data_IF_398057869246
#
_entry.id   IF_398057869246
#
_cell.length_a   1.000
_cell.length_b   1.000
_cell.length_c   1.000
_cell.angle_alpha   90.00
_cell.angle_beta   90.00
_cell.angle_gamma   90.00
#
_symmetry.space_group_name_H-M   'P 1'
#
loop_
_entity.id
_entity.type
_entity.pdbx_description
1 polymer ?
#
# COMPACT_ATOMS: atom_id res chain seq x y z
N UNK A 1 -18.81 -7.77 -21.64
CA UNK A 1 -18.77 -8.90 -21.41
C UNK A 1 -20.27 -9.91 -22.20
N UNK A 2 -21.75 -9.20 -22.47
CA UNK A 2 -21.99 -10.19 -22.56
C UNK A 2 -22.27 -10.18 -24.81
N UNK A 3 -21.72 -8.90 -25.27
CA UNK A 3 -21.53 -9.30 -26.66
C UNK A 3 -19.60 -10.21 -27.23
N UNK A 4 -18.65 -9.81 -26.19
CA UNK A 4 -17.74 -10.67 -26.05
C UNK A 4 -18.54 -12.28 -25.80
N UNK A 5 -19.07 -12.87 -25.21
CA UNK A 5 -19.64 -13.93 -25.29
C UNK A 5 -20.50 -14.48 -26.45
N UNK A 6 -20.99 -13.33 -27.01
CA UNK A 6 -21.93 -13.82 -28.25
C UNK A 6 -20.96 -13.84 -29.42
N UNK A 7 -20.21 -13.74 -29.65
CA UNK A 7 -18.98 -14.05 -30.34
C UNK A 7 -18.43 -15.40 -30.63
N UNK A 8 -18.37 -16.46 -28.77
CA UNK A 8 -17.92 -17.66 -28.89
C UNK A 8 -19.15 -18.46 -29.07
N UNK A 9 -20.19 -17.84 -28.42
CA UNK A 9 -21.56 -18.73 -28.22
C UNK A 9 -23.07 -18.00 -28.61
N UNK A 10 -23.09 -18.47 -29.69
CA UNK A 10 -24.26 -17.84 -30.48
C UNK A 10 -25.34 -17.89 -29.59
N UNK A 11 -25.78 -16.33 -29.72
CA UNK A 11 -27.18 -16.28 -29.13
C UNK A 11 -28.25 -17.33 -29.09
N UNK A 12 -28.64 -17.80 -30.03
CA UNK A 12 -29.73 -18.53 -30.81
C UNK A 12 -29.25 -20.40 -29.96
N UNK A 13 -27.65 -20.66 -29.81
CA UNK A 13 -27.58 -21.77 -29.13
C UNK A 13 -27.95 -22.21 -27.91
N UNK A 14 -29.31 -22.47 -27.39
CA UNK A 14 -29.61 -22.59 -26.41
C UNK A 14 -30.67 -21.66 -25.59
N UNK A 15 -31.41 -21.19 -24.61
CA UNK A 15 -32.00 -20.47 -24.09
C UNK A 15 -31.38 -18.97 -23.47
N UNK A 16 -31.37 -17.86 -24.07
CA UNK A 16 -31.09 -16.83 -23.49
C UNK A 16 -32.29 -16.26 -22.65
N UNK A 17 -32.10 -15.27 -21.14
CA UNK A 17 -32.88 -14.85 -20.64
C UNK A 17 -32.26 -13.55 -20.46
N UNK A 18 -32.90 -12.43 -20.93
CA UNK A 18 -33.05 -11.28 -20.62
C UNK A 18 -32.53 -10.90 -19.25
N UNK A 19 -32.06 -10.55 -18.02
CA UNK A 19 -32.37 -10.05 -16.79
C UNK A 19 -33.25 -8.35 -17.26
N UNK A 20 -34.25 -8.20 -16.06
CA UNK A 20 -34.40 -7.09 -15.39
C UNK A 20 -33.23 -6.35 -14.46
N UNK A 21 -34.75 -4.66 -14.16
CA UNK A 21 -33.86 -4.35 -12.87
C UNK A 21 -33.21 -5.56 -11.76
N UNK A 22 -32.27 -5.35 -11.50
CA UNK A 22 -31.50 -6.42 -10.06
C UNK A 22 -31.66 -7.70 -10.47
N UNK A 23 -31.38 -8.13 -11.58
CA UNK A 23 -31.35 -9.57 -12.19
C UNK A 23 -30.61 -9.97 -12.92
N UNK A 24 -29.99 -10.97 -12.89
CA UNK A 24 -28.61 -11.61 -13.75
C UNK A 24 -29.24 -12.07 -15.53
N UNK A 25 -28.72 -11.91 -16.31
CA UNK A 25 -28.84 -12.04 -17.70
C UNK A 25 -28.36 -13.31 -17.24
N UNK A 26 -29.40 -14.96 -18.38
CA UNK A 26 -28.49 -16.01 -18.17
C UNK A 26 -29.00 -16.80 -19.48
N UNK A 27 -27.93 -17.65 -19.95
CA UNK A 27 -27.53 -18.34 -20.81
C UNK A 27 -27.77 -19.73 -20.60
N UNK A 28 -28.67 -20.45 -20.60
CA UNK A 28 -28.66 -21.53 -20.65
C UNK A 28 -28.39 -23.02 -21.87
N UNK A 29 -27.17 -23.54 -21.40
CA UNK A 29 -27.09 -24.35 -22.65
C UNK A 29 -27.63 -25.91 -22.44
N UNK A 30 -27.68 -26.73 -22.90
CA UNK A 30 -27.79 -28.29 -22.71
C UNK A 30 -27.97 -28.95 -24.70
N UNK A 31 -26.86 -29.80 -24.44
CA UNK A 31 -26.20 -30.48 -25.45
C UNK A 31 -25.75 -31.93 -25.35
N UNK A 32 -25.20 -32.59 -26.21
CA UNK A 32 -24.92 -33.95 -25.92
C UNK A 32 -23.25 -33.53 -26.56
N UNK A 33 -22.80 -34.39 -25.81
CA UNK A 33 -21.44 -34.85 -26.50
C UNK A 33 -20.99 -35.86 -27.33
N UNK A 34 -20.14 -35.63 -27.96
CA UNK A 34 -19.64 -37.48 -29.14
C UNK A 34 -19.63 -38.72 -27.96
N UNK A 35 -19.32 -38.66 -26.90
CA UNK A 35 -19.30 -39.36 -25.94
C UNK A 35 -20.69 -39.89 -25.10
N UNK A 36 -21.29 -39.21 -25.70
CA UNK A 36 -22.46 -39.35 -24.91
C UNK A 36 -23.30 -38.92 -23.77
N UNK A 37 -22.29 -38.54 -23.26
CA UNK A 37 -22.78 -37.23 -22.40
C UNK A 37 -23.38 -36.17 -22.45
N UNK A 38 -23.89 -35.50 -21.46
CA UNK A 38 -25.20 -34.18 -21.64
C UNK A 38 -24.17 -32.87 -20.99
N UNK A 39 -23.98 -32.20 -21.28
CA UNK A 39 -23.54 -30.57 -20.72
C UNK A 39 -24.84 -29.91 -20.51
N UNK A 40 -24.86 -30.00 -19.54
CA UNK A 40 -25.94 -29.32 -18.91
C UNK A 40 -25.66 -27.43 -17.91
N UNK A 41 -25.60 -26.66 -18.50
CA UNK A 41 -24.56 -25.44 -18.06
C UNK A 41 -25.67 -24.21 -18.32
N UNK A 42 -25.76 -23.28 -17.09
CA UNK A 42 -26.19 -22.25 -16.95
C UNK A 42 -25.07 -20.93 -16.86
N UNK A 43 -24.95 -19.91 -17.46
CA UNK A 43 -24.05 -18.95 -17.47
C UNK A 43 -24.59 -18.02 -17.12
N UNK A 44 -24.71 -17.14 -15.61
CA UNK A 44 -25.05 -16.10 -15.50
C UNK A 44 -24.44 -14.81 -15.44
N UNK A 45 -24.60 -13.13 -16.66
CA UNK A 45 -23.99 -12.17 -16.14
C UNK A 45 -24.43 -10.87 -15.08
N UNK A 46 -23.56 -10.57 -14.42
CA UNK A 46 -24.54 -10.38 -13.37
C UNK A 46 -23.26 -8.95 -13.37
N UNK A 47 -23.93 -7.70 -13.04
CA UNK A 47 -23.12 -6.30 -12.57
C UNK A 47 -23.10 -6.36 -10.95
N UNK A 48 -22.05 -5.82 -10.48
CA UNK A 48 -21.58 -5.98 -8.95
C UNK A 48 -20.97 -4.44 -9.15
N UNK A 49 -22.27 -4.10 -8.13
CA UNK A 49 -22.22 -2.43 -7.78
C UNK A 49 -21.16 -2.80 -6.32
N UNK A 50 -20.37 -1.44 -6.40
CA UNK A 50 -19.83 -0.89 -5.44
C UNK A 50 -19.95 -1.32 -3.70
N UNK A 51 -21.24 -1.29 -3.14
CA UNK A 51 -22.04 -1.28 -2.17
C UNK A 51 -22.57 -2.03 -1.31
N UNK A 52 -22.24 -3.80 -2.70
CA UNK A 52 -23.31 -4.15 -1.88
C UNK A 52 -23.19 -5.65 -2.51
N UNK A 53 -21.64 -5.70 -2.00
CA UNK A 53 -21.13 -7.20 -2.93
C UNK A 53 -21.72 -8.67 -1.56
N UNK A 54 -21.92 -8.14 -0.58
CA UNK A 54 -22.14 -9.76 0.26
C UNK A 54 -23.45 -10.23 0.14
N UNK A 55 -24.69 -8.92 0.01
CA UNK A 55 -26.04 -9.25 -0.27
C UNK A 55 -26.82 -9.65 -1.84
N UNK A 56 -25.40 -9.31 -2.87
CA UNK A 56 -25.85 -9.78 -3.60
C UNK A 56 -24.95 -11.35 -4.29
N UNK A 57 -24.14 -11.53 -3.67
CA UNK A 57 -23.49 -13.00 -3.82
C UNK A 57 -24.23 -13.74 -2.67
N UNK A 58 -24.73 -13.24 -1.52
CA UNK A 58 -25.66 -14.38 -1.09
C UNK A 58 -26.72 -15.46 -1.58
N UNK A 59 -26.86 -14.59 -2.66
CA UNK A 59 -28.68 -15.44 -3.56
C UNK A 59 -28.13 -16.45 -4.58
N UNK A 60 -26.29 -16.28 -4.79
CA UNK A 60 -25.54 -17.86 -5.79
C UNK A 60 -25.69 -18.84 -4.97
N UNK A 61 -25.81 -20.14 -6.01
CA UNK A 61 -25.48 -21.53 -6.07
C UNK A 61 -24.19 -21.97 -7.03
N UNK A 62 -23.30 -21.70 -7.15
CA UNK A 62 -22.93 -21.66 -8.47
C UNK A 62 -21.37 -22.93 -8.72
N UNK A 63 -20.96 -23.81 -9.74
CA UNK A 63 -20.01 -24.28 -9.53
C UNK A 63 -18.76 -23.52 -9.26
N UNK A 64 -19.18 -22.51 -10.09
CA UNK A 64 -17.36 -21.42 -10.25
C UNK A 64 -18.14 -20.09 -10.93
N UNK A 65 -16.98 -18.89 -11.04
CA UNK A 65 -16.89 -17.62 -10.56
C UNK A 65 -16.26 -16.79 -12.29
N UNK A 66 -17.00 -16.38 -12.73
CA UNK A 66 -15.56 -15.71 -12.99
C UNK A 66 -15.66 -13.82 -13.37
N UNK A 67 -14.49 -13.21 -12.55
CA UNK A 67 -14.43 -11.98 -12.16
C UNK A 67 -13.94 -11.06 -12.99
N UNK A 68 -14.42 -10.60 -14.04
CA UNK A 68 -13.53 -9.83 -15.14
C UNK A 68 -13.02 -8.38 -14.87
N UNK A 69 -11.87 -7.70 -14.83
CA UNK A 69 -11.16 -6.11 -14.60
C UNK A 69 -11.36 -6.46 -12.77
N UNK A 70 -10.93 -7.81 -11.64
CA UNK A 70 -11.05 -7.45 -10.75
C UNK A 70 -10.38 -6.18 -9.92
N UNK A 71 -9.37 -6.06 -10.80
CA UNK A 71 -8.52 -4.35 -9.72
C UNK A 71 -9.87 -3.32 -10.15
N UNK A 72 -10.79 -3.56 -10.37
CA UNK A 72 -11.67 -2.35 -10.68
C UNK A 72 -12.79 -2.45 -9.36
N UNK A 73 -12.87 -4.17 -9.32
CA UNK A 73 -13.57 -4.40 -8.07
C UNK A 73 -13.36 -4.39 -6.53
N UNK A 74 -14.03 -4.25 -5.36
CA UNK A 74 -14.07 -4.80 -4.31
C UNK A 74 -13.31 -5.55 -3.61
N UNK A 75 -12.32 -5.44 -3.03
CA UNK A 75 -12.03 -7.14 -2.03
C UNK A 75 -12.76 -7.96 -1.83
N UNK A 76 -13.90 -7.30 -1.32
CA UNK A 76 -15.07 -8.56 -0.70
C UNK A 76 -15.40 -9.35 -2.06
N UNK A 77 -15.08 -9.13 -3.28
CA UNK A 77 -15.87 -10.45 -4.17
C UNK A 77 -14.92 -11.35 -4.15
N UNK A 78 -13.47 -11.70 -3.52
CA UNK A 78 -12.87 -12.47 -3.36
C UNK A 78 -12.59 -12.91 -1.97
N UNK A 79 -13.45 -12.11 -1.30
CA UNK A 79 -13.73 -12.94 -0.31
C UNK A 79 -14.78 -13.96 -0.01
N UNK A 80 -16.60 -13.74 -0.23
CA UNK A 80 -17.60 -13.42 -0.47
C UNK A 80 -18.24 -14.64 -1.68
N UNK A 81 -17.56 -14.64 -2.85
CA UNK A 81 -17.59 -15.44 -3.89
C UNK A 81 -17.28 -17.24 -3.72
N UNK A 82 -16.04 -17.33 -3.61
CA UNK A 82 -15.79 -18.74 -3.45
C UNK A 82 -16.82 -19.49 -2.40
N UNK A 83 -17.04 -18.91 -1.18
CA UNK A 83 -18.50 -19.88 -0.18
C UNK A 83 -19.48 -20.09 -1.21
N UNK A 84 -19.51 -19.46 -2.18
CA UNK A 84 -20.61 -19.56 -3.25
C UNK A 84 -20.73 -20.76 -4.55
N UNK A 85 -19.38 -21.28 -4.35
CA UNK A 85 -18.98 -22.62 -5.55
C UNK A 85 -19.43 -23.72 -4.81
N UNK A 86 -20.77 -24.06 -4.74
CA UNK A 86 -21.00 -25.39 -4.49
C UNK A 86 -22.32 -26.04 -5.00
N UNK A 87 -22.38 -25.71 -6.06
CA UNK A 87 -23.16 -26.47 -6.76
C UNK A 87 -22.59 -27.62 -7.88
N UNK A 88 -23.02 -28.51 -7.93
CA UNK A 88 -24.47 -29.44 -7.58
C UNK A 88 -24.00 -29.17 -6.19
N UNK A 89 -25.15 -29.18 -5.60
CA UNK A 89 -25.01 -29.95 -4.14
C UNK A 89 -24.77 -31.59 -3.51
N UNK A 90 -23.94 -31.93 -2.40
CA UNK A 90 -23.57 -32.96 -1.93
C UNK A 90 -24.36 -33.88 -2.57
N UNK A 91 -26.00 -33.67 -2.23
CA UNK A 91 -27.03 -34.88 -2.45
C UNK A 91 -27.18 -35.24 -3.91
N UNK A 92 -26.67 -34.11 -4.49
CA UNK A 92 -26.42 -34.41 -6.17
C UNK A 92 -24.83 -34.97 -6.94
N UNK A 93 -23.99 -35.17 -5.53
CA UNK A 93 -22.82 -35.81 -5.90
C UNK A 93 -21.80 -34.70 -5.78
N UNK A 94 -21.93 -33.17 -5.41
CA UNK A 94 -21.51 -32.18 -5.14
C UNK A 94 -20.53 -31.78 -6.86
N UNK A 95 -19.44 -30.38 -6.59
CA UNK A 95 -18.52 -29.92 -7.80
C UNK A 95 -17.56 -30.96 -7.76
N UNK A 96 -17.08 -31.56 -8.94
CA UNK A 96 -15.90 -32.04 -9.49
C UNK A 96 -14.74 -30.89 -9.56
N UNK A 97 -15.20 -29.71 -9.35
CA UNK A 97 -14.49 -29.08 -9.83
C UNK A 97 -15.05 -27.32 -9.22
N UNK A 98 -14.72 -26.75 -8.78
CA UNK A 98 -14.73 -25.41 -7.73
C UNK A 98 -13.37 -24.69 -8.10
N UNK A 99 -13.68 -23.03 -8.49
CA UNK A 99 -13.07 -21.83 -8.28
C UNK A 99 -13.63 -20.74 -8.94
N UNK A 100 -12.71 -19.76 -8.76
CA UNK A 100 -13.52 -18.52 -9.04
C UNK A 100 -11.91 -18.17 -10.03
N UNK A 101 -12.12 -17.85 -11.25
CA UNK A 101 -11.35 -17.29 -12.19
C UNK A 101 -11.26 -15.61 -12.59
N UNK A 102 -10.26 -15.34 -12.68
CA UNK A 102 -9.84 -13.38 -12.97
C UNK A 102 -8.78 -13.26 -13.73
N UNK A 103 -9.23 -12.00 -13.89
CA UNK A 103 -8.54 -11.32 -15.02
C UNK A 103 -8.55 -9.05 -14.72
N UNK A 104 -7.09 -9.19 -15.15
CA UNK A 104 -7.13 -7.76 -14.38
C UNK A 104 -5.85 -7.05 -15.41
N UNK A 105 -5.86 -6.14 -15.98
CA UNK A 105 -4.36 -5.26 -15.78
C UNK A 105 -3.72 -5.27 -14.42
N UNK A 106 -2.73 -5.27 -14.68
CA UNK A 106 -1.24 -5.28 -13.73
C UNK A 106 -1.68 -4.02 -12.65
N UNK A 107 -2.48 -3.42 -11.34
CA UNK A 107 -3.07 -2.64 -10.62
C UNK A 107 -1.66 -1.95 -10.14
N UNK A 108 -1.65 -0.90 -9.10
CA UNK A 108 -0.71 -0.25 -8.59
C UNK A 108 -0.24 -1.30 -7.41
N UNK A 109 0.81 -0.61 -6.87
CA UNK A 109 1.84 -1.72 -6.13
C UNK A 109 1.31 -2.11 -4.41
N UNK A 110 0.35 -1.10 -4.24
CA UNK A 110 -0.37 -0.93 -2.76
C UNK A 110 -2.09 -1.81 -2.84
N UNK A 111 -2.22 -1.86 -4.08
CA UNK A 111 -3.13 -2.84 -4.77
C UNK A 111 -3.16 -4.34 -3.70
N UNK A 112 -4.33 -4.70 -3.43
CA UNK A 112 -4.88 -5.50 -2.59
C UNK A 112 -4.60 -7.05 -3.04
N UNK A 113 -5.09 -6.97 -4.70
CA UNK A 113 -4.27 -7.70 -5.65
C UNK A 113 -2.78 -8.10 -5.38
N UNK A 114 -2.31 -7.58 -5.70
CA UNK A 114 -0.43 -7.58 -5.09
C UNK A 114 -0.09 -8.27 -3.54
N UNK A 115 -0.78 -7.63 -2.74
CA UNK A 115 -0.86 -8.23 -1.74
C UNK A 115 -1.31 -10.00 -1.58
N UNK A 116 -2.59 -10.66 -1.98
CA UNK A 116 -2.84 -11.53 -2.44
C UNK A 116 -2.71 -12.44 -2.98
N UNK A 117 -2.28 -12.13 -4.24
CA UNK A 117 -1.20 -13.06 -4.98
C UNK A 117 0.24 -13.21 -4.97
N UNK A 118 0.98 -11.76 -4.42
CA UNK A 118 2.18 -11.88 -4.60
C UNK A 118 2.94 -11.98 -3.43
N UNK A 119 3.03 -10.45 -2.44
CA UNK A 119 3.32 -10.59 -1.52
C UNK A 119 3.31 -11.55 -0.31
N UNK A 120 1.94 -11.78 -0.38
CA UNK A 120 1.65 -12.86 0.80
C UNK A 120 0.48 -13.69 0.35
N UNK A 121 0.93 -14.52 -0.89
CA UNK A 121 0.08 -15.40 -1.91
C UNK A 121 -0.86 -16.33 -0.55
N UNK A 122 -2.42 -15.94 -0.55
CA UNK A 122 -3.21 -16.89 0.20
C UNK A 122 -3.04 -18.37 -0.21
N UNK A 123 -3.27 -18.91 0.52
CA UNK A 123 -3.76 -21.00 0.37
C UNK A 123 -5.06 -20.96 -0.86
N UNK A 124 -4.23 -21.62 -1.59
CA UNK A 124 -5.41 -21.72 -3.30
C UNK A 124 -5.76 -20.38 -3.95
N UNK A 125 -4.54 -19.41 -4.31
CA UNK A 125 -4.50 -18.49 -4.98
C UNK A 125 -3.26 -18.52 -6.02
N UNK A 126 -3.36 -18.44 -7.22
CA UNK A 126 -2.46 -18.77 -8.23
C UNK A 126 -2.51 -17.62 -9.25
N UNK A 127 -1.28 -16.95 -9.32
CA UNK A 127 -1.25 -15.79 -10.44
C UNK A 127 -0.48 -16.56 -12.00
N UNK A 128 -1.11 -16.23 -12.85
CA UNK A 128 -0.91 -16.47 -14.23
C UNK A 128 -0.37 -15.02 -14.43
N UNK A 129 0.56 -14.32 -15.13
CA UNK A 129 1.36 -13.17 -15.81
C UNK A 129 1.47 -13.28 -16.93
N UNK A 130 0.64 -12.41 -17.96
CA UNK A 130 0.81 -12.44 -19.72
C UNK A 130 1.90 -11.51 -19.69
N UNK A 131 3.12 -12.05 -20.67
CA UNK A 131 3.99 -10.93 -21.10
C UNK A 131 3.56 -9.69 -21.48
N UNK A 132 4.36 -9.15 -21.31
CA UNK A 132 3.97 -7.46 -22.07
C UNK A 132 3.95 -7.46 -23.05
N UNK A 133 2.96 -6.53 -24.21
CA UNK A 133 2.51 -6.78 -25.44
C UNK A 133 3.86 -6.31 -26.47
N UNK A 134 4.93 -5.85 -25.54
CA UNK A 134 6.02 -5.33 -26.45
C UNK A 134 7.17 -6.32 -25.94
N UNK A 135 6.90 -7.52 -24.96
CA UNK A 135 7.65 -8.80 -24.51
C UNK A 135 8.21 -9.63 -25.51
N UNK A 136 9.21 -10.40 -25.90
CA UNK A 136 9.69 -11.69 -27.00
C UNK A 136 8.34 -12.81 -26.92
N UNK A 137 7.72 -12.51 -26.00
CA UNK A 137 6.54 -13.56 -25.74
C UNK A 137 4.83 -13.34 -25.76
N UNK A 138 5.09 -12.34 -26.16
CA UNK A 138 3.85 -11.55 -25.59
C UNK A 138 2.21 -12.02 -26.65
N UNK A 139 1.38 -12.22 -26.34
CA UNK A 139 0.44 -13.55 -26.62
C UNK A 139 -0.27 -12.38 -27.20
N UNK A 140 -1.22 -13.64 -28.47
CA UNK A 140 -2.12 -12.81 -29.45
C UNK A 140 -1.88 -11.53 -30.65
N UNK A 141 -0.48 -11.06 -30.40
CA UNK A 141 -0.37 -10.49 -31.21
C UNK A 141 -0.25 -10.54 -33.40
N UNK A 142 -0.18 -11.57 -33.07
CA UNK A 142 -0.91 -11.93 -34.39
C UNK A 142 -2.18 -11.55 -34.41
N UNK A 143 -3.20 -11.17 -34.02
CA UNK A 143 -4.70 -10.59 -33.98
C UNK A 143 -4.76 -9.14 -34.07
N UNK A 144 -3.71 -8.55 -33.79
CA UNK A 144 -3.06 -7.14 -33.95
C UNK A 144 -2.76 -6.63 -34.59
N UNK A 145 -3.27 -5.52 -35.24
CA UNK A 145 -2.60 -4.39 -36.25
C UNK A 145 -1.46 -4.25 -35.64
N UNK A 146 -0.85 -4.02 -37.21
CA UNK A 146 1.08 -4.02 -37.01
C UNK A 146 1.29 -2.61 -36.80
N UNK A 147 1.96 -2.55 -35.33
CA UNK A 147 2.18 -1.25 -34.55
C UNK A 147 0.97 -1.00 -33.40
N UNK A 148 0.58 -2.17 -32.89
CA UNK A 148 -0.42 -1.72 -32.27
C UNK A 148 -0.33 -1.34 -30.70
N UNK A 149 1.07 -1.84 -30.06
CA UNK A 149 1.47 -1.85 -29.08
C UNK A 149 2.66 -0.66 -28.77
N UNK A 150 3.12 -0.31 -30.31
CA UNK A 150 4.14 0.84 -30.66
C UNK A 150 2.67 2.74 -30.34
N UNK A 151 2.04 2.14 -30.97
CA UNK A 151 0.90 3.25 -30.88
C UNK A 151 0.17 3.83 -29.64
N UNK A 152 -0.48 1.99 -28.98
CA UNK A 152 -1.11 2.34 -27.44
C UNK A 152 0.20 3.20 -26.60
N UNK A 153 1.59 3.01 -26.76
CA UNK A 153 2.20 3.56 -25.84
C UNK A 153 2.43 4.46 -25.91
N UNK A 154 2.21 5.36 -27.16
CA UNK A 154 2.91 6.75 -27.94
C UNK A 154 1.74 7.67 -27.17
N UNK A 155 2.41 8.72 -26.83
CA UNK A 155 2.03 9.96 -26.01
C UNK A 155 1.43 9.51 -24.68
N UNK A 156 1.20 8.26 -24.14
CA UNK A 156 1.04 8.22 -22.89
C UNK A 156 1.88 8.50 -21.82
N UNK A 157 2.21 8.64 -20.69
CA UNK A 157 3.11 8.71 -19.21
C UNK A 157 3.13 7.44 -19.09
N UNK A 158 4.95 6.88 -18.96
CA UNK A 158 5.46 5.64 -18.33
C UNK A 158 4.73 5.13 -17.45
N UNK A 159 4.13 5.61 -16.36
CA UNK A 159 3.07 5.03 -15.62
C UNK A 159 2.06 4.08 -16.22
N UNK A 160 1.14 4.61 -17.42
CA UNK A 160 0.32 3.84 -18.05
C UNK A 160 1.09 2.54 -19.42
N UNK A 161 2.60 3.13 -20.09
CA UNK A 161 2.88 2.40 -20.56
C UNK A 161 3.00 0.88 -19.71
N UNK A 162 3.89 1.33 -18.43
CA UNK A 162 4.13 0.26 -17.65
C UNK A 162 3.25 -0.85 -17.64
N UNK A 163 1.99 -0.08 -16.89
CA UNK A 163 0.77 -0.97 -16.09
C UNK A 163 0.52 -1.60 -17.45
N UNK A 164 -0.28 -0.84 -18.24
CA UNK A 164 -1.59 -1.15 -19.73
C UNK A 164 -0.43 -1.80 -21.28
N UNK A 165 1.09 -2.00 -21.09
CA UNK A 165 1.68 -2.11 -22.10
C UNK A 165 2.21 -3.53 -21.90
N UNK A 166 3.25 -3.02 -20.84
CA UNK A 166 3.71 -3.85 -19.97
C UNK A 166 3.87 -4.86 -19.02
N UNK A 167 2.83 -4.71 -18.81
CA UNK A 167 2.12 -5.27 -17.77
C UNK A 167 2.37 -5.70 -16.70
N UNK A 168 3.00 -4.71 -16.09
CA UNK A 168 4.04 -4.25 -14.79
C UNK A 168 2.99 -3.69 -13.34
N UNK A 169 3.17 -3.59 -12.29
CA UNK A 169 2.42 -3.13 -11.24
C UNK A 169 3.31 -1.84 -11.43
N UNK A 170 2.08 -0.83 -11.16
CA UNK A 170 2.73 0.52 -11.36
C UNK A 170 2.96 1.15 -9.55
N UNK A 171 3.27 2.43 -9.47
CA UNK A 171 3.42 3.27 -8.44
C UNK A 171 1.90 3.63 -8.39
N UNK A 172 1.43 4.13 -7.09
CA UNK A 172 0.17 4.37 -6.54
C UNK A 172 0.03 6.15 -6.60
N UNK A 173 -1.34 5.85 -7.34
CA UNK A 173 -1.54 7.62 -7.84
C UNK A 173 -2.99 7.81 -7.20
N UNK A 174 -3.41 7.36 -5.93
CA UNK A 174 -4.75 7.99 -5.35
C UNK A 174 -3.50 9.05 -4.03
N UNK A 175 -3.66 9.95 -4.10
CA UNK A 175 -2.81 11.25 -3.93
C UNK A 175 -1.71 11.47 -4.12
N UNK A 176 -0.99 12.27 -3.37
CA UNK A 176 0.43 13.05 -3.51
C UNK A 176 1.15 12.08 -2.44
N UNK A 177 1.87 11.26 -2.52
CA UNK A 177 2.86 10.95 -1.85
C UNK A 177 3.44 11.94 -0.81
N UNK A 178 3.45 11.56 0.84
CA UNK A 178 3.90 12.27 1.65
C UNK A 178 5.29 12.65 1.51
N UNK A 179 6.12 11.64 1.20
CA UNK A 179 7.59 11.72 0.99
C UNK A 179 8.13 11.21 -0.11
N UNK A 180 7.76 11.94 -0.96
CA UNK A 180 8.57 11.79 -2.45
C UNK A 180 9.83 11.66 -2.31
N UNK A 181 10.51 11.73 -1.32
CA UNK A 181 11.59 11.50 -1.05
C UNK A 181 12.05 10.15 -0.87
N UNK A 182 11.24 9.13 -0.33
CA UNK A 182 11.30 8.03 -0.29
C UNK A 182 11.65 7.04 -1.79
N UNK A 183 12.99 6.44 -2.18
CA UNK A 183 13.22 5.51 -2.84
C UNK A 183 13.67 4.04 -2.46
N UNK A 184 13.03 3.31 -3.22
CA UNK A 184 13.30 1.83 -2.48
C UNK A 184 14.68 1.09 -2.78
N UNK A 185 15.05 1.55 -4.14
CA UNK A 185 16.46 1.60 -4.23
C UNK A 185 17.91 2.00 -3.19
N UNK A 186 17.43 2.84 -2.94
CA UNK A 186 18.01 4.27 -1.96
C UNK A 186 17.91 3.34 -0.40
N UNK A 187 16.42 3.49 -0.13
CA UNK A 187 16.39 3.39 1.38
C UNK A 187 16.14 2.23 2.47
N UNK A 188 15.72 0.96 1.35
CA UNK A 188 15.38 -0.57 1.67
C UNK A 188 16.76 -0.93 1.72
N UNK A 189 16.70 -1.87 2.67
CA UNK A 189 17.84 -2.74 2.61
C UNK A 189 17.57 -4.28 1.68
N UNK A 190 18.63 -4.97 1.09
CA UNK A 190 18.40 -5.72 -0.04
C UNK A 190 18.46 -6.74 1.24
N UNK A 191 18.47 -7.22 2.19
CA UNK A 191 17.86 -8.24 3.53
C UNK A 191 17.50 -7.93 4.81
N UNK A 192 16.50 -8.55 5.66
CA UNK A 192 16.42 -8.23 7.20
C UNK A 192 18.03 -7.62 7.69
N UNK A 193 17.99 -6.44 8.26
CA UNK A 193 18.84 -5.88 8.83
C UNK A 193 18.80 -6.02 10.57
N UNK A 194 20.47 -6.91 10.19
CA UNK A 194 20.68 -7.12 11.98
C UNK A 194 20.74 -6.38 13.00
N UNK A 195 20.22 -6.41 14.36
CA UNK A 195 20.60 -5.24 14.83
C UNK A 195 21.89 -4.77 15.74
N UNK A 196 22.32 -3.40 15.85
CA UNK A 196 23.90 -3.56 16.10
C UNK A 196 24.03 -3.58 17.24
N UNK A 197 24.78 -4.45 17.78
CA UNK A 197 25.50 -5.16 18.84
C UNK A 197 25.80 -3.96 20.13
N UNK A 198 25.24 -3.33 20.99
CA UNK A 198 25.40 -2.77 22.26
C UNK A 198 24.86 -1.26 21.91
N UNK A 199 24.07 -1.15 20.65
CA UNK A 199 23.36 0.27 20.68
C UNK A 199 21.61 -0.28 20.78
N UNK A 200 21.65 0.59 21.89
CA UNK A 200 20.16 0.38 22.63
C UNK A 200 19.13 1.02 21.33
N UNK A 201 17.79 0.03 21.59
CA UNK A 201 16.50 0.25 20.77
C UNK A 201 15.80 1.72 21.01
N UNK A 202 15.36 2.15 19.78
CA UNK A 202 14.43 3.33 19.98
C UNK A 202 13.06 3.07 19.09
N UNK A 203 12.07 3.17 19.81
CA UNK A 203 10.29 2.78 19.47
C UNK A 203 9.50 4.04 18.90
N UNK A 204 9.35 4.12 18.05
CA UNK A 204 7.79 5.10 17.75
C UNK A 204 6.39 4.43 17.82
N UNK A 205 5.89 5.05 18.50
CA UNK A 205 3.94 4.42 18.09
C UNK A 205 3.68 5.30 17.72
N UNK A 206 2.46 4.80 17.33
CA UNK A 206 0.73 5.59 16.97
C UNK A 206 0.11 5.04 17.84
N UNK A 207 -0.67 5.28 18.54
CA UNK A 207 -2.34 4.96 19.46
C UNK A 207 -3.53 4.92 19.02
N UNK A 208 -4.23 3.81 19.31
CA UNK A 208 -5.50 4.18 18.82
C UNK A 208 -6.24 2.76 18.55
N UNK A 209 -7.15 2.66 18.21
CA UNK A 209 -8.02 1.66 17.34
C UNK A 209 -7.14 0.19 16.59
N UNK A 210 -6.33 0.88 15.57
CA UNK A 210 -5.09 0.46 14.88
C UNK A 210 -3.89 0.72 14.82
N UNK A 211 -3.47 -0.15 16.53
CA UNK A 211 -1.87 0.96 16.73
C UNK A 211 -0.86 0.49 15.68
N UNK A 212 0.44 0.88 15.88
CA UNK A 212 1.63 0.76 14.96
C UNK A 212 2.71 1.36 16.33
N UNK A 213 3.45 0.38 16.05
CA UNK A 213 4.98 0.61 16.68
C UNK A 213 6.45 0.08 15.80
N UNK A 214 7.12 1.05 15.49
CA UNK A 214 8.85 0.87 14.59
C UNK A 214 9.61 0.60 15.86
N UNK A 215 10.25 -0.15 15.54
CA UNK A 215 11.50 -0.94 16.07
C UNK A 215 12.47 -0.02 15.78
N UNK A 216 13.73 0.89 15.98
CA UNK A 216 14.59 0.86 15.05
C UNK A 216 16.16 0.89 16.04
N UNK A 217 17.31 1.64 15.30
CA UNK A 217 18.31 2.19 16.18
C UNK A 217 18.55 3.54 15.43
N UNK A 218 19.61 4.12 16.14
CA UNK A 218 20.40 5.26 15.75
C UNK A 218 21.69 4.74 15.83
N UNK A 219 22.70 4.43 14.58
CA UNK A 219 23.71 4.16 14.75
C UNK A 219 24.86 5.37 15.38
N UNK A 220 26.18 5.38 16.31
CA UNK A 220 26.76 6.12 16.10
C UNK A 220 27.76 7.12 15.34
N UNK A 221 27.05 6.96 14.04
CA UNK A 221 27.03 7.68 12.77
C UNK A 221 26.42 8.43 12.27
N UNK A 222 25.39 8.37 13.04
CA UNK A 222 23.64 9.29 13.08
C UNK A 222 23.26 8.49 12.05
N UNK A 223 23.53 7.63 11.21
CA UNK A 223 22.28 6.77 10.95
C UNK A 223 21.33 6.25 11.10
N UNK A 224 19.46 6.54 10.83
CA UNK A 224 18.66 5.78 11.09
C UNK A 224 18.83 4.22 10.84
N UNK A 225 18.30 2.69 11.38
CA UNK A 225 18.21 1.81 11.26
C UNK A 225 16.84 1.35 11.17
N UNK A 226 15.68 1.09 10.49
CA UNK A 226 14.28 0.61 11.05
C UNK A 226 14.46 -0.61 10.31
N UNK A 227 14.31 -1.22 12.09
CA UNK A 227 14.48 -2.70 11.76
C UNK A 227 13.16 -4.04 12.17
N UNK A 228 12.30 -3.36 12.17
CA UNK A 228 10.54 -4.07 12.29
C UNK A 228 9.89 -3.15 12.29
N UNK A 229 8.52 -3.71 12.51
CA UNK A 229 7.19 -3.48 12.45
C UNK A 229 6.51 -3.70 13.43
N UNK A 230 5.27 -3.25 14.26
CA UNK A 230 4.57 -4.02 14.72
C UNK A 230 2.95 -3.31 14.46
N UNK A 231 1.76 -3.96 13.73
CA UNK A 231 0.91 -3.28 13.33
C UNK A 231 -0.26 -3.99 13.89
N UNK A 232 -1.49 -3.26 14.35
CA UNK A 232 -2.56 -3.79 14.45
C UNK A 232 -3.49 -4.35 13.66
N UNK A 233 -4.20 -5.22 13.92
CA UNK A 233 -5.64 -5.52 12.87
C UNK A 233 -6.15 -4.59 12.55
N UNK A 234 -6.56 -4.37 11.48
CA UNK A 234 -8.04 -2.76 11.04
C UNK A 234 -9.42 -3.26 11.90
N UNK A 235 -9.44 -4.74 12.68
CA UNK A 235 -11.20 -5.04 13.04
C UNK A 235 -10.59 -4.57 14.57
N UNK A 236 -9.44 -3.87 15.00
CA UNK A 236 -9.55 -3.25 16.38
C UNK A 236 -8.73 -4.44 17.47
N UNK A 237 -7.25 -4.26 17.31
CA UNK A 237 -6.85 -5.14 18.75
C UNK A 237 -6.46 -4.50 20.20
N UNK A 238 -7.07 -5.02 21.19
CA UNK A 238 -6.76 -4.30 22.47
C UNK A 238 -5.71 -3.72 23.06
N UNK A 239 -5.21 -2.77 24.06
CA UNK A 239 -4.43 -2.63 24.27
C UNK A 239 -3.15 -3.07 25.24
N UNK A 240 -3.70 -4.06 25.86
CA UNK A 240 -3.34 -5.18 26.39
C UNK A 240 -2.24 -6.06 25.43
N UNK A 241 -3.32 -6.79 25.16
CA UNK A 241 -3.13 -7.78 24.02
C UNK A 241 -2.06 -7.38 22.81
N UNK A 242 -2.34 -5.90 22.09
CA UNK A 242 -0.78 -5.65 21.53
C UNK A 242 0.52 -5.21 22.31
N UNK A 243 0.31 -4.89 23.56
CA UNK A 243 1.31 -4.66 24.43
C UNK A 243 2.21 -5.85 24.69
N UNK A 244 1.70 -7.32 25.19
CA UNK A 244 2.26 -8.24 25.21
C UNK A 244 2.52 -8.65 24.10
N UNK A 245 2.11 -8.59 22.66
CA UNK A 245 2.40 -8.69 21.04
C UNK A 245 3.91 -7.98 20.97
N UNK A 246 4.36 -6.53 21.08
CA UNK A 246 5.00 -6.05 21.25
C UNK A 246 6.33 -6.74 22.45
N UNK A 247 6.00 -7.09 23.92
CA UNK A 247 6.90 -7.86 24.71
C UNK A 247 7.77 -9.22 24.41
N UNK A 248 6.74 -9.25 23.43
CA UNK A 248 6.96 -10.98 22.90
C UNK A 248 7.65 -10.72 21.79
N UNK A 249 7.77 -9.58 20.90
CA UNK A 249 8.30 -9.23 19.64
C UNK A 249 9.95 -8.72 20.25
N UNK A 250 10.01 -7.93 21.25
CA UNK A 250 10.85 -7.39 21.67
C UNK A 250 11.99 -8.88 22.38
N UNK A 251 11.42 -9.57 23.00
CA UNK A 251 12.55 -10.98 23.60
C UNK A 251 12.94 -12.00 22.88
N UNK A 252 11.97 -12.12 21.76
CA UNK A 252 12.32 -13.00 20.91
C UNK A 252 13.19 -12.48 19.51
N UNK A 253 12.92 -11.42 19.43
CA UNK A 253 14.26 -10.72 17.94
C UNK A 253 15.27 -9.92 18.65
N UNK A 254 14.96 -9.42 19.91
CA UNK A 254 16.02 -8.56 20.41
C UNK A 254 16.52 -8.89 21.81
N UNK A 255 16.89 -10.06 21.45
CA UNK A 255 17.25 -10.33 22.59
C UNK A 255 18.88 -9.80 23.72
N UNK A 256 18.71 -8.94 24.76
CA UNK A 256 19.97 -8.22 25.17
C UNK A 256 19.93 -6.61 24.94
N UNK A 257 19.06 -6.63 23.82
CA UNK A 257 19.06 -5.30 23.91
C UNK A 257 18.45 -4.67 24.87
N UNK A 258 18.79 -3.25 25.21
CA UNK A 258 17.58 -1.99 26.38
C UNK A 258 17.25 -1.24 24.64
N UNK A 259 15.93 -1.30 25.18
CA UNK A 259 14.63 0.14 24.94
C UNK A 259 15.25 1.52 25.83
N UNK A 260 15.81 2.11 24.78
CA UNK A 260 16.52 3.41 25.44
C UNK A 260 15.84 4.77 25.59
N UNK A 261 14.86 4.62 24.47
CA UNK A 261 14.02 5.69 24.04
C UNK A 261 12.69 5.06 23.79
N UNK A 262 11.44 5.44 23.51
CA UNK A 262 10.43 5.36 22.96
C UNK A 262 9.34 6.05 22.93
N UNK A 263 9.41 6.65 21.65
CA UNK A 263 7.97 8.17 22.00
C UNK A 263 6.79 8.06 20.99
N UNK A 264 5.85 8.65 21.30
CA UNK A 264 4.19 8.67 20.42
C UNK A 264 3.96 10.25 20.46
N UNK A 265 2.47 10.08 20.20
CA UNK A 265 1.76 11.10 20.17
C UNK A 265 1.32 12.22 21.67
N UNK A 266 2.37 13.47 22.19
CA UNK A 266 1.68 14.28 23.24
C UNK A 266 0.45 13.70 23.61
N UNK A 267 -0.33 13.96 23.03
CA UNK A 267 -1.80 14.19 23.19
C UNK A 267 -2.86 12.35 23.76
N UNK A 268 -1.81 11.43 23.37
CA UNK A 268 -2.17 10.03 23.71
C UNK A 268 -1.10 9.70 24.78
N UNK A 269 -0.44 10.15 25.41
CA UNK A 269 0.71 10.03 26.44
C UNK A 269 0.33 10.95 27.08
N UNK A 270 -0.22 11.93 27.28
CA UNK A 270 -1.51 13.03 28.51
C UNK A 270 -1.81 12.01 29.53
N UNK A 271 -2.09 12.35 30.49
CA UNK A 271 -3.31 11.34 31.50
C UNK A 271 -4.11 12.19 30.96
N UNK A 272 -5.61 11.27 31.13
CA UNK A 272 -6.76 12.09 30.90
C UNK A 272 -7.28 12.67 32.19
N UNK A 273 -7.81 13.90 31.95
CA UNK A 273 -8.00 14.34 33.16
C UNK A 273 -9.42 13.56 33.70
N UNK A 274 -10.15 12.40 33.39
CA UNK A 274 -10.80 11.28 33.58
C UNK A 274 -9.97 10.20 34.25
N UNK A 275 -10.26 9.48 35.15
CA UNK A 275 -9.82 8.17 35.64
C UNK A 275 -9.79 6.98 34.89
N UNK A 276 -9.52 7.20 33.24
CA UNK A 276 -9.40 6.24 32.40
C UNK A 276 -8.08 6.22 32.52
N UNK A 277 -7.80 4.88 32.08
CA UNK A 277 -6.41 4.50 32.08
C UNK A 277 -6.07 4.98 30.18
N UNK A 278 -4.99 5.48 29.89
CA UNK A 278 -4.85 5.91 28.49
C UNK A 278 -4.41 4.67 28.09
N UNK A 279 -5.13 4.59 26.39
CA UNK A 279 -4.46 3.50 25.97
C UNK A 279 -3.10 2.83 25.72
N UNK A 280 -2.04 4.59 25.98
CA UNK A 280 -0.70 4.25 25.66
C UNK A 280 -0.37 3.40 27.29
N UNK A 281 -0.71 4.21 28.23
CA UNK A 281 -0.49 3.15 29.75
C UNK A 281 -0.99 1.94 29.49
N UNK A 282 -1.76 1.20 29.00
CA UNK A 282 -1.71 -0.06 28.87
C UNK A 282 -1.03 -0.87 28.27
N UNK A 283 -0.41 -0.38 27.08
CA UNK A 283 0.54 -0.97 26.17
C UNK A 283 1.73 -0.90 27.23
N UNK A 284 1.72 0.45 27.49
CA UNK A 284 3.14 0.88 28.60
C UNK A 284 3.17 -0.34 29.76
N UNK A 285 2.14 -0.68 30.44
CA UNK A 285 2.04 -1.61 31.16
C UNK A 285 2.33 -3.03 30.79
N UNK A 286 1.81 -3.92 29.36
CA UNK A 286 1.81 -4.58 29.35
C UNK A 286 3.03 -5.26 28.50
N UNK A 287 3.61 -4.09 27.78
CA UNK A 287 4.97 -4.24 26.82
C UNK A 287 6.19 -4.08 27.92
N UNK A 288 6.14 -3.50 29.20
CA UNK A 288 7.64 -3.07 29.68
C UNK A 288 8.32 -1.80 29.04
N UNK A 289 7.43 -1.20 28.03
CA UNK A 289 7.92 -0.32 27.32
C UNK A 289 7.44 1.00 28.12
N UNK A 290 8.63 2.24 28.25
CA UNK A 290 7.91 3.30 28.89
C UNK A 290 7.84 4.19 27.31
N UNK A 291 6.48 4.54 27.21
CA UNK A 291 6.57 5.27 26.14
C UNK A 291 6.51 7.09 26.43
N UNK A 292 6.82 8.07 26.12
CA UNK A 292 6.73 9.35 25.83
C UNK A 292 6.30 10.06 25.03
N UNK A 293 5.94 11.25 25.24
CA UNK A 293 5.28 11.70 24.49
C UNK A 293 6.39 13.09 23.49
N UNK A 294 5.79 12.98 22.65
CA UNK A 294 7.05 14.07 21.60
C UNK A 294 7.01 15.75 22.02
N UNK A 295 7.83 16.31 21.73
CA UNK A 295 7.82 18.02 22.19
C UNK A 295 6.64 18.82 21.45
N UNK A 296 5.63 17.93 20.54
CA UNK A 296 4.93 18.16 19.75
C UNK A 296 4.29 17.61 18.68
N UNK A 297 3.01 17.58 18.25
CA UNK A 297 2.35 17.01 17.59
C UNK A 297 1.98 17.67 16.04
N UNK A 298 2.27 19.04 16.14
CA UNK A 298 2.62 19.62 14.85
C UNK A 298 3.02 18.53 13.72
N UNK A 299 1.80 18.61 12.79
CA UNK A 299 2.48 17.69 11.19
C UNK A 299 3.48 18.45 10.74
N UNK A 300 3.87 19.79 10.86
CA UNK A 300 5.24 20.23 9.96
C UNK A 300 6.48 19.35 10.13
N UNK A 301 6.63 19.79 12.05
CA UNK A 301 7.91 19.41 12.77
C UNK A 301 8.08 18.00 12.27
N UNK A 302 7.04 16.86 12.53
CA UNK A 302 6.94 15.84 11.98
C UNK A 302 7.04 15.00 11.01
N UNK A 303 6.95 16.27 9.94
CA UNK A 303 7.20 15.69 8.34
C UNK A 303 8.03 15.88 8.13
N UNK A 304 9.02 17.30 8.81
CA UNK A 304 10.36 17.39 8.71
C UNK A 304 11.59 16.15 9.30
N UNK A 305 11.35 16.22 10.18
CA UNK A 305 11.48 15.20 10.75
C UNK A 305 12.06 13.45 10.50
N UNK A 306 10.97 13.34 9.43
CA UNK A 306 11.06 11.94 8.53
C UNK A 306 12.08 12.42 6.76
N UNK A 307 12.01 13.48 6.44
CA UNK A 307 12.50 14.07 5.21
C UNK A 307 14.11 14.31 5.72
N UNK A 308 14.10 14.61 6.62
CA UNK A 308 15.64 14.98 6.72
C UNK A 308 16.40 13.93 6.71
N UNK A 309 16.41 12.66 7.26
CA UNK A 309 16.99 11.25 7.24
C UNK A 309 16.73 10.99 5.83
N UNK A 310 16.03 11.05 5.01
CA UNK A 310 15.21 10.65 3.56
C UNK A 310 16.18 11.40 2.41
N UNK A 311 16.88 12.68 2.96
CA UNK A 311 17.29 13.41 1.89
C UNK A 311 18.91 13.68 2.44
N UNK A 312 18.91 12.93 3.49
CA UNK A 312 20.48 12.64 3.70
C UNK A 312 21.52 11.73 3.23
N UNK A 313 22.49 12.02 3.10
CA UNK A 313 23.72 11.28 2.73
C UNK A 313 24.79 11.17 4.01
N UNK A 314 24.93 9.88 4.94
CA UNK A 314 26.24 9.91 5.17
C UNK A 314 27.20 8.47 5.12
N UNK A 315 28.56 8.85 4.71
CA UNK A 315 29.63 8.66 4.30
C UNK A 315 29.28 8.07 3.23
N UNK A 316 28.06 8.51 1.74
CA UNK A 316 27.71 7.62 1.06
C UNK A 316 26.82 6.71 1.24
N UNK A 317 26.12 6.76 2.39
CA UNK A 317 25.20 5.65 2.56
C UNK A 317 23.62 6.87 2.62
N UNK A 318 22.61 6.39 2.96
CA UNK A 318 21.18 6.86 3.10
C UNK A 318 21.56 7.15 4.75
N UNK A 319 20.65 8.16 4.75
CA UNK A 319 20.59 8.74 6.70
C UNK A 319 19.62 7.55 7.26
N UNK A 320 18.87 7.22 6.32
CA UNK A 320 17.89 6.27 7.06
C UNK A 320 17.83 4.68 6.25
N UNK A 321 17.94 3.23 7.07
CA UNK A 321 18.04 2.32 6.19
C UNK A 321 16.90 0.95 6.58
N UNK A 322 15.71 0.75 5.98
CA UNK A 322 14.90 0.42 6.55
C UNK A 322 14.42 -0.86 5.94
N UNK A 323 14.36 -1.78 6.88
CA UNK A 323 14.62 -3.40 6.82
C UNK A 323 13.67 -3.97 6.00
N UNK A 324 13.25 -4.60 4.96
CA UNK A 324 12.42 -5.47 4.14
C UNK A 324 11.71 -5.96 5.14
N UNK A 325 11.53 -6.27 6.45
CA UNK A 325 10.45 -6.77 7.32
C UNK A 325 9.09 -5.72 7.61
N UNK A 326 10.01 -4.16 7.16
CA UNK A 326 8.57 -3.26 7.80
C UNK A 326 7.79 -3.19 6.50
N UNK A 327 7.35 -4.03 5.97
CA UNK A 327 6.16 -4.20 4.96
C UNK A 327 5.26 -3.06 5.06
N UNK A 328 4.20 -2.62 5.85
CA UNK A 328 3.19 -1.77 6.24
C UNK A 328 3.96 -0.34 5.69
N UNK A 329 5.35 -0.18 6.67
CA UNK A 329 6.03 1.32 6.54
C UNK A 329 6.33 1.30 5.34
N UNK A 330 7.00 0.69 4.39
CA UNK A 330 7.30 0.61 2.86
C UNK A 330 6.18 0.83 2.39
N UNK A 331 5.14 0.02 2.08
CA UNK A 331 3.75 0.59 1.60
C UNK A 331 3.17 2.07 1.79
N UNK A 332 3.34 2.44 3.18
CA UNK A 332 3.18 3.70 3.82
C UNK A 332 3.86 4.89 3.03
N UNK A 333 5.49 4.36 2.85
CA UNK A 333 6.50 5.89 2.61
C UNK A 333 6.23 5.37 1.30
N UNK A 334 5.46 4.80 0.25
CA UNK A 334 5.99 4.70 -1.39
C UNK A 334 4.72 5.23 -1.57
N UNK A 335 3.87 4.99 -1.45
CA UNK A 335 2.23 5.72 -1.89
C UNK A 335 1.12 5.61 -0.74
N UNK A 336 1.01 4.78 0.50
CA UNK A 336 -0.29 4.59 1.06
C UNK A 336 -0.08 6.02 2.24
N UNK A 337 0.41 6.63 2.07
CA UNK A 337 0.91 8.00 2.67
C UNK A 337 0.72 9.01 1.99
N UNK A 338 -0.75 9.56 1.58
CA UNK A 338 -0.63 10.60 0.84
C UNK A 338 -1.77 11.66 1.01
N UNK A 339 -1.03 12.60 0.23
CA UNK A 339 -2.15 13.70 0.14
C UNK A 339 -3.35 13.58 -0.49
N UNK A 340 -4.62 13.57 -0.04
CA UNK A 340 -5.59 13.63 -1.26
C UNK A 340 -6.57 13.96 -2.36
N UNK A 341 -6.49 13.86 -3.15
CA UNK A 341 -6.70 15.03 -4.45
C UNK A 341 -8.03 15.28 -4.39
N UNK A 342 -8.24 16.44 -4.17
CA UNK A 342 -9.64 17.58 -4.39
C UNK A 342 -9.63 17.36 -6.19
N UNK A 343 -11.02 17.14 -6.30
CA UNK A 343 -11.28 17.69 -7.84
C UNK A 343 -11.94 18.89 -7.79
N UNK A 344 -11.54 20.04 -8.20
CA UNK A 344 -12.07 21.05 -8.62
C UNK A 344 -12.88 21.27 -9.78
N UNK A 345 -14.32 22.15 -9.67
CA UNK A 345 -15.07 22.26 -10.94
C UNK A 345 -13.99 23.18 -11.55
N UNK A 346 -13.64 22.75 -12.83
CA UNK A 346 -13.23 23.73 -13.83
C UNK A 346 -11.48 22.45 -14.55
N UNK A 347 -11.20 21.62 -13.51
CA UNK A 347 -10.48 20.68 -14.32
C UNK A 347 -9.05 21.25 -14.02
N UNK A 348 -8.51 21.94 -12.42
CA UNK A 348 -7.83 21.92 -11.56
C UNK A 348 -7.27 20.95 -10.78
N UNK A 349 -6.10 20.03 -10.52
CA UNK A 349 -6.00 19.53 -9.22
C UNK A 349 -5.56 20.30 -7.90
N UNK A 350 -6.20 19.97 -7.36
CA UNK A 350 -5.67 20.45 -5.99
C UNK A 350 -5.69 19.74 -4.92
N UNK A 351 -4.95 19.24 -3.82
CA UNK A 351 -4.87 18.59 -2.95
C UNK A 351 -4.90 19.01 -1.76
N UNK A 352 -5.37 17.79 -0.67
CA UNK A 352 -5.52 18.32 0.82
C UNK A 352 -4.16 18.98 1.72
N UNK A 353 -4.28 19.75 2.51
CA UNK A 353 -3.11 20.67 3.49
C UNK A 353 -3.03 19.40 4.26
N UNK A 354 -3.59 18.23 4.77
CA UNK A 354 -3.19 17.25 5.56
C UNK A 354 -3.35 15.88 4.16
N UNK A 355 -2.21 14.95 4.97
CA UNK A 355 -2.42 13.41 4.52
C UNK A 355 -3.70 12.57 4.92
N UNK A 356 -3.91 12.08 4.15
CA UNK A 356 -5.14 11.07 4.31
C UNK A 356 -5.03 10.26 5.41
N UNK A 357 -5.87 9.88 6.19
CA UNK A 357 -5.99 8.71 6.81
C UNK A 357 -6.14 7.56 6.14
N UNK A 358 -5.98 6.30 6.44
CA UNK A 358 -5.54 5.00 6.07
C UNK A 358 -5.34 4.04 7.16
N UNK A 359 -5.00 3.03 6.73
CA UNK A 359 -4.63 2.13 7.47
C UNK A 359 -3.11 1.77 6.92
N UNK A 360 -2.59 3.01 6.32
CA UNK A 360 -0.97 3.33 6.07
C UNK A 360 -0.29 4.41 7.30
N UNK A 361 -1.53 4.78 7.76
CA UNK A 361 -1.57 6.44 8.56
C UNK A 361 -0.76 6.09 9.73
N UNK A 362 -1.41 5.07 10.65
CA UNK A 362 -0.68 5.24 12.11
C UNK A 362 1.01 4.46 11.66
N UNK A 363 1.42 3.79 10.74
CA UNK A 363 2.59 3.26 11.04
C UNK A 363 3.56 4.31 10.28
N UNK A 364 3.10 5.25 9.41
CA UNK A 364 3.67 6.87 9.22
C UNK A 364 3.77 7.98 10.54
N UNK A 365 2.72 7.95 10.90
CA UNK A 365 2.85 8.62 12.36
C UNK A 365 3.69 8.18 13.22
N UNK A 366 3.72 7.04 13.32
CA UNK A 366 5.03 5.83 14.44
C UNK A 366 6.27 6.41 13.97
N UNK A 367 6.13 6.67 12.76
CA UNK A 367 7.66 7.12 12.25
C UNK A 367 8.18 8.39 12.46
N UNK A 368 6.89 9.07 12.23
CA UNK A 368 7.24 10.84 12.59
C UNK A 368 7.47 10.79 13.89
N UNK A 369 6.60 9.83 15.03
CA UNK A 369 7.29 10.11 16.31
C UNK A 369 8.52 9.89 17.12
N UNK A 370 8.75 8.74 16.12
CA UNK A 370 9.84 7.86 16.40
C UNK A 370 11.45 8.77 15.81
N UNK A 371 11.29 9.66 15.22
CA UNK A 371 12.17 10.39 14.68
C UNK A 371 12.31 11.83 14.73
N UNK A 372 10.94 12.56 15.22
CA UNK A 372 11.08 14.00 15.74
C UNK A 372 11.68 13.73 17.56
N UNK A 373 11.04 12.84 17.71
CA UNK A 373 11.44 12.09 19.65
C UNK A 373 12.84 11.94 19.63
N UNK A 374 13.37 11.05 18.18
CA UNK A 374 14.61 10.77 18.30
C UNK A 374 15.79 11.75 18.31
N UNK A 375 15.51 13.29 17.99
CA UNK A 375 16.51 14.50 17.73
C UNK A 375 16.33 14.72 16.63
N UNK A 376 15.63 14.65 15.35
CA UNK A 376 15.85 14.82 14.08
C UNK A 376 15.82 16.07 13.55
N UNK A 377 14.57 16.81 14.53
CA UNK A 377 13.91 18.15 14.53
C UNK A 377 14.72 18.89 14.41
N UNK A 378 15.62 18.84 15.52
CA UNK A 378 16.34 19.41 16.01
C UNK A 378 17.50 19.74 15.43
N UNK A 379 18.29 18.61 15.00
CA UNK A 379 19.52 18.59 13.90
C UNK A 379 19.21 19.54 12.91
N UNK A 380 18.06 18.66 12.26
CA UNK A 380 17.70 19.94 11.11
C UNK A 380 17.30 21.27 11.36
N UNK A 381 17.16 22.00 12.32
CA UNK A 381 16.44 23.02 12.73
C UNK A 381 17.57 23.89 13.10
N UNK A 382 18.60 23.11 13.74
CA UNK A 382 20.32 24.05 13.69
C UNK A 382 20.80 23.83 12.32
N UNK A 383 20.85 23.29 11.34
CA UNK A 383 21.57 22.89 10.49
C UNK A 383 20.67 23.93 8.95
N UNK A 384 19.57 24.31 9.10
CA UNK A 384 18.95 25.74 8.64
C UNK A 384 19.37 26.84 9.09
N UNK A 385 19.41 26.57 10.22
CA UNK A 385 19.74 27.95 10.53
C UNK A 385 21.22 28.54 10.48
N UNK A 386 22.51 27.52 10.75
CA UNK A 386 23.72 27.54 10.29
C UNK A 386 24.12 27.52 9.23
N UNK A 387 23.02 27.37 7.69
CA UNK A 387 23.14 27.41 6.72
C UNK A 387 22.41 29.05 6.27
N UNK A 388 21.79 29.45 6.65
CA UNK A 388 20.91 30.34 6.66
C UNK A 388 22.07 31.28 7.53
N UNK A 389 22.69 31.65 8.19
CA UNK A 389 24.07 32.53 8.85
C UNK A 389 25.08 32.29 8.03
N UNK A 390 25.80 31.15 7.19
CA UNK A 390 26.42 31.35 6.54
C UNK A 390 25.93 32.09 4.72
N UNK A 391 25.10 31.74 4.78
CA UNK A 391 24.12 32.69 3.52
C UNK A 391 23.86 34.24 3.87
N UNK A 392 24.15 34.71 5.12
CA UNK A 392 23.68 36.05 5.60
C UNK A 392 25.08 36.62 5.45
N UNK A 393 26.16 35.77 6.38
CA UNK A 393 27.37 36.08 6.24
C UNK A 393 28.39 36.46 4.97
N UNK A 394 27.41 35.96 3.70
CA UNK A 394 28.42 36.57 3.14
C UNK A 394 27.61 37.69 1.94
N UNK A 395 27.00 38.07 2.30
CA UNK A 395 26.09 39.41 2.06
C UNK A 395 26.46 40.73 2.46
N UNK A 396 27.98 40.83 2.98
CA UNK A 396 29.10 42.52 3.68
C UNK A 396 29.79 42.74 2.43
N UNK A 397 29.40 42.21 0.46
CA UNK A 397 30.65 42.86 -0.59
C UNK A 397 29.43 43.97 -1.11
N UNK A 398 30.13 45.41 -1.17
CA UNK A 398 29.44 46.32 -1.73
C UNK A 398 29.10 46.36 -3.03
N UNK A 399 27.88 46.39 -3.35
CA UNK A 399 27.59 45.98 -5.66
C UNK A 399 28.87 46.39 -6.03
N UNK A 400 29.36 46.31 -6.68
CA UNK A 400 29.92 46.47 -8.26
C UNK A 400 29.58 46.68 -8.89
N UNK A 401 29.22 47.77 -9.39
CA UNK A 401 28.70 48.36 -10.40
C UNK A 401 29.81 48.31 -11.87
N UNK A 402 29.58 47.33 -12.63
CA UNK A 402 30.32 47.13 -14.05
C UNK A 402 30.17 48.17 -14.86
N UNK A 403 31.37 49.02 -15.22
CA UNK A 403 32.00 49.86 -16.08
C UNK A 403 31.00 49.46 -17.61
N UNK A 404 30.60 50.41 -17.95
CA UNK A 404 29.51 50.48 -19.45
C UNK A 404 31.17 51.32 -19.72
N UNK A 405 31.95 50.33 -20.29
CA UNK A 405 32.64 50.93 -21.91
C UNK A 405 32.82 49.41 -22.87
N UNK A 406 31.99 49.15 -23.76
CA UNK A 406 32.42 48.09 -24.59
C UNK A 406 33.08 49.16 -25.81
N UNK A 407 34.36 49.70 -25.78
CA UNK A 407 35.38 49.86 -26.93
C UNK A 407 35.25 48.39 -27.61
N UNK A 408 35.16 48.15 -29.45
CA UNK A 408 35.87 46.94 -29.64
C UNK A 408 36.97 47.98 -30.18
N UNK A 409 37.83 47.33 -30.45
CA UNK A 409 39.15 47.69 -30.83
C UNK A 409 39.88 46.07 -31.52
#
# INVERSE_FOLDING_TARGET
>A
MLPSWFGWVPHDFGVFKSGGDNAPSAHHLRYQLPDGSVVDSEVMFAAIGDNDVEPFTRGFEITGGWLNEVDLLSRDVLTFLPGRTRYPSRRHGGPTFRGIICDFNAPDTDHYLRADFVDDPKPGYRLFVQPGGTDPGAENVENLPPDYYERAAAGHDEWYVRRMIHNRWGASRDGKPVFPEFSEAQHMAPAPIEPAPGVPLRLGADAGLTPAVLIAQQLPTGQWVILDELVGDLGGIGAVRFGEALARLLRDRYPGHQVGQAWADPAGTSRASTDEESWMDAISAASGVRFRGTVTNGLLPRLEAVRAPLGRMIDGRPGILISPRCRTLRRALLSGYAYKRQRLPGGGERYEDVPAKSEHSHIADALQYLLLGGGEWVEATRRRQDQRDRLMGHAGGRPVVAPHDFSVW
#
